data_IF_911510393236
#
_entry.id   IF_911510393236
#
_cell.length_a   1.000
_cell.length_b   1.000
_cell.length_c   1.000
_cell.angle_alpha   90.00
_cell.angle_beta   90.00
_cell.angle_gamma   90.00
#
_symmetry.space_group_name_H-M   'P 1'
#
loop_
_entity.id
_entity.type
_entity.pdbx_description
1 polymer ?
#
# COMPACT_ATOMS: atom_id res chain seq x y z
N UNK A 1 -7.72 8.64 5.02
CA UNK A 1 -8.47 8.13 4.33
C UNK A 1 -9.85 8.25 4.75
N UNK A 2 -10.61 8.16 3.19
CA UNK A 2 -11.84 8.33 3.35
C UNK A 2 -12.23 6.70 2.22
N UNK A 3 -13.15 6.70 2.43
CA UNK A 3 -14.04 5.35 1.79
C UNK A 3 -15.51 6.09 0.94
N UNK A 4 -15.31 6.04 -0.11
CA UNK A 4 -16.54 6.34 -1.04
C UNK A 4 -17.37 5.62 -1.31
N UNK A 5 -18.99 5.57 -1.83
CA UNK A 5 -19.53 4.42 -2.07
C UNK A 5 -19.52 4.33 -3.23
N UNK A 6 -19.71 2.51 -3.87
CA UNK A 6 -19.69 2.62 -4.94
C UNK A 6 -20.83 2.11 -5.57
N UNK A 7 -21.05 1.35 -6.74
CA UNK A 7 -22.11 1.38 -7.72
C UNK A 7 -22.35 -0.08 -7.10
N UNK A 8 -23.65 -0.74 -6.95
CA UNK A 8 -24.02 -2.01 -6.27
C UNK A 8 -23.50 -3.25 -7.48
N UNK A 9 -23.05 -3.05 -8.26
CA UNK A 9 -22.32 -3.84 -8.70
C UNK A 9 -21.00 -4.11 -8.84
N UNK A 10 -20.14 -3.30 -8.41
CA UNK A 10 -18.87 -3.24 -8.43
C UNK A 10 -18.33 -3.69 -6.87
N UNK A 11 -17.27 -4.74 -6.99
CA UNK A 11 -16.98 -5.29 -5.71
C UNK A 11 -15.05 -4.32 -5.82
N UNK A 12 -14.84 -3.35 -5.48
CA UNK A 12 -13.32 -2.88 -5.84
C UNK A 12 -12.48 -3.20 -4.34
N UNK A 13 -11.59 -4.00 -4.76
CA UNK A 13 -10.28 -4.03 -3.22
C UNK A 13 -9.14 -3.49 -4.09
N UNK A 14 -8.13 -3.26 -2.80
CA UNK A 14 -7.20 -2.64 -2.71
C UNK A 14 -6.06 -3.50 -1.46
N UNK A 15 -4.91 -3.07 -1.38
CA UNK A 15 -3.80 -3.46 -0.75
C UNK A 15 -3.41 -1.96 -0.47
N UNK A 16 -3.35 -2.16 1.04
CA UNK A 16 -3.00 -1.22 1.74
C UNK A 16 -2.08 -1.19 3.15
N UNK A 17 -1.11 -0.62 3.51
CA UNK A 17 -0.42 -1.25 4.58
C UNK A 17 -0.29 0.22 5.66
N UNK A 18 -0.29 -0.03 6.43
CA UNK A 18 -0.24 1.18 8.08
C UNK A 18 0.92 0.75 8.44
N UNK A 19 1.79 1.74 8.62
CA UNK A 19 2.87 1.94 9.42
C UNK A 19 2.85 2.09 11.02
N UNK A 20 3.15 0.98 11.20
CA UNK A 20 3.35 0.77 12.91
C UNK A 20 4.70 1.22 13.22
N UNK A 21 5.01 1.65 14.99
CA UNK A 21 6.01 1.30 15.53
C UNK A 21 6.87 0.40 14.99
N UNK A 22 8.63 0.11 14.96
CA UNK A 22 8.86 -0.54 15.07
C UNK A 22 9.22 -1.74 16.09
N UNK A 23 9.18 -1.28 17.10
CA UNK A 23 9.04 -1.82 18.78
C UNK A 23 7.81 -2.45 19.36
N UNK A 24 6.84 -2.00 18.15
CA UNK A 24 5.10 -2.52 18.79
C UNK A 24 4.54 -3.80 18.28
N UNK A 25 5.16 -4.50 17.09
CA UNK A 25 4.74 -5.36 16.36
C UNK A 25 3.76 -6.13 16.96
N UNK A 26 4.52 -6.98 17.88
CA UNK A 26 3.62 -7.77 18.79
C UNK A 26 2.57 -7.31 19.65
N UNK A 27 2.20 -6.31 19.61
CA UNK A 27 1.61 -5.43 20.42
C UNK A 27 0.26 -5.37 19.68
N UNK A 28 0.90 -4.71 18.05
CA UNK A 28 -0.31 -4.36 17.26
C UNK A 28 -1.25 -6.08 16.69
N UNK A 29 -0.29 -6.70 16.66
CA UNK A 29 -1.32 -7.84 16.51
C UNK A 29 -2.09 -8.55 17.64
N UNK A 30 -1.58 -8.64 18.60
CA UNK A 30 -2.09 -8.99 20.16
C UNK A 30 -3.77 -7.89 19.92
N UNK A 31 -3.23 -6.59 20.07
CA UNK A 31 -4.79 -5.56 19.71
C UNK A 31 -5.81 -6.09 18.60
N UNK A 32 -5.49 -6.35 17.57
CA UNK A 32 -6.35 -6.96 16.26
C UNK A 32 -6.91 -8.01 16.21
N UNK A 33 -6.24 -9.28 16.88
CA UNK A 33 -6.58 -10.80 17.06
C UNK A 33 -7.69 -11.11 17.05
N UNK A 34 -8.58 -10.35 17.48
CA UNK A 34 -9.89 -10.91 17.79
C UNK A 34 -11.13 -9.72 17.43
N UNK A 35 -10.49 -9.29 16.67
CA UNK A 35 -11.36 -8.14 15.59
C UNK A 35 -11.49 -8.51 13.88
N UNK A 36 -10.05 -9.49 13.83
CA UNK A 36 -10.21 -10.21 12.37
C UNK A 36 -9.52 -11.53 12.07
N UNK A 37 -9.85 -11.61 10.75
CA UNK A 37 -9.26 -12.95 10.55
C UNK A 37 -7.59 -12.73 9.83
N UNK A 38 -6.18 -13.36 10.46
CA UNK A 38 -5.28 -13.18 10.09
C UNK A 38 -5.16 -13.51 8.56
N UNK A 39 -4.67 -12.99 7.44
CA UNK A 39 -4.39 -14.09 6.28
C UNK A 39 -2.92 -14.53 6.43
N UNK A 40 -3.19 -16.20 5.75
CA UNK A 40 -2.03 -16.84 5.86
C UNK A 40 -1.63 -17.41 4.18
N UNK A 41 -0.06 -17.46 4.44
CA UNK A 41 0.96 -17.29 3.31
C UNK A 41 1.76 -18.56 3.71
N UNK A 42 1.72 -20.15 2.98
CA UNK A 42 1.99 -20.91 3.01
C UNK A 42 1.85 -21.90 4.86
N UNK A 43 1.12 -21.47 5.06
CA UNK A 43 0.08 -21.24 6.64
C UNK A 43 1.50 -20.33 7.61
N UNK A 44 1.86 -19.10 7.98
CA UNK A 44 1.95 -18.18 8.10
C UNK A 44 1.69 -17.28 8.30
N UNK A 45 0.97 -17.07 9.29
CA UNK A 45 0.06 -15.57 9.85
C UNK A 45 0.80 -14.56 9.67
N UNK A 46 1.93 -14.27 9.60
CA UNK A 46 3.25 -13.18 9.56
C UNK A 46 4.79 -13.40 8.68
N UNK A 47 4.93 -11.92 7.79
CA UNK A 47 6.00 -12.86 7.06
C UNK A 47 7.00 -11.21 7.95
N UNK A 48 8.96 -11.81 7.37
CA UNK A 48 9.60 -10.67 7.80
C UNK A 48 10.52 -10.54 6.13
N UNK A 49 9.78 -8.91 5.80
CA UNK A 49 10.70 -9.21 4.73
C UNK A 49 12.18 -8.29 4.48
N UNK A 50 13.14 -9.25 4.40
CA UNK A 50 14.32 -8.96 4.43
C UNK A 50 14.69 -7.85 3.41
N UNK A 51 14.79 -7.62 2.33
CA UNK A 51 14.46 -6.67 1.18
C UNK A 51 14.29 -5.43 1.77
N UNK A 52 13.43 -5.03 2.63
CA UNK A 52 12.75 -3.73 3.33
C UNK A 52 12.85 -3.67 4.70
N UNK A 53 13.57 -4.71 5.34
CA UNK A 53 13.89 -4.96 6.68
C UNK A 53 12.29 -4.88 7.35
N UNK A 54 11.31 -5.02 7.23
CA UNK A 54 10.00 -5.01 8.20
C UNK A 54 9.10 -6.24 8.24
N UNK A 55 8.55 -5.67 9.44
CA UNK A 55 7.85 -7.31 9.65
C UNK A 55 6.04 -7.21 9.84
N UNK A 56 5.48 -8.02 8.65
CA UNK A 56 3.83 -7.45 8.18
C UNK A 56 3.40 -8.55 8.64
N UNK A 57 2.00 -8.22 8.96
CA UNK A 57 0.96 -9.34 8.94
C UNK A 57 -0.55 -8.68 8.41
N UNK A 58 -1.58 -9.18 7.62
CA UNK A 58 -2.40 -9.22 6.71
C UNK A 58 -3.64 -10.11 7.00
N UNK A 59 -4.83 -9.15 6.85
CA UNK A 59 -6.09 -9.43 7.29
C UNK A 59 -7.33 -8.83 6.38
N UNK A 60 -8.18 -9.32 5.90
CA UNK A 60 -9.57 -8.79 5.25
C UNK A 60 -10.29 -7.91 5.65
N UNK A 61 -10.97 -6.47 5.31
CA UNK A 61 -11.32 -5.77 6.13
C UNK A 61 -12.46 -6.28 5.07
N UNK A 62 -13.60 -5.93 5.48
CA UNK A 62 -15.69 -6.48 4.94
C UNK A 62 -16.00 -6.34 3.75
N UNK A 63 -15.04 -5.27 2.96
CA UNK A 63 -14.89 -5.13 1.65
C UNK A 63 -14.37 -5.90 0.98
N UNK A 64 -13.48 -6.74 1.12
CA UNK A 64 -12.34 -7.42 1.00
C UNK A 64 -11.28 -6.91 0.32
N UNK A 65 -10.77 -5.28 1.36
CA UNK A 65 -9.53 -5.24 1.04
C UNK A 65 -8.46 -5.75 1.63
N UNK A 66 -7.06 -6.43 1.17
CA UNK A 66 -6.12 -6.56 1.86
C UNK A 66 -5.40 -5.61 2.12
N UNK A 67 -5.72 -5.85 4.12
CA UNK A 67 -5.14 -4.37 4.94
C UNK A 67 -3.95 -5.07 5.72
N UNK A 68 -2.81 -4.23 5.64
CA UNK A 68 -1.28 -4.55 6.23
C UNK A 68 -0.65 -3.95 7.24
N UNK A 69 -0.47 -4.20 8.60
CA UNK A 69 0.31 -3.82 9.45
C UNK A 69 1.87 -3.87 9.13
N UNK A 70 2.26 -2.76 8.89
CA UNK A 70 3.89 -2.94 8.16
C UNK A 70 4.68 -2.53 9.75
N UNK A 71 5.84 -3.02 10.65
CA UNK A 71 6.75 -2.27 11.34
C UNK A 71 8.25 -2.39 10.35
N UNK A 72 8.28 -1.22 9.92
CA UNK A 72 9.77 -1.18 9.14
C UNK A 72 10.86 -1.09 10.26
N UNK A 73 11.53 -1.27 10.25
CA UNK A 73 13.25 -0.74 10.81
C UNK A 73 13.11 1.00 11.22
N UNK A 74 13.26 1.61 9.92
CA UNK A 74 13.34 2.57 9.65
C UNK A 74 11.38 3.24 10.47
N UNK A 75 11.31 2.68 10.70
CA UNK A 75 9.95 3.43 11.42
C UNK A 75 10.35 4.22 13.01
N UNK A 76 9.99 4.92 13.30
CA UNK A 76 10.10 5.60 14.65
C UNK A 76 9.49 4.28 15.93
N UNK A 77 10.63 4.37 16.69
CA UNK A 77 9.80 3.39 17.96
C UNK A 77 8.77 4.30 18.81
N UNK A 78 8.27 3.73 19.41
CA UNK A 78 7.31 4.81 20.36
C UNK A 78 7.56 3.84 22.02
N UNK A 79 8.03 5.06 22.52
CA UNK A 79 7.68 4.42 24.37
C UNK A 79 6.89 4.45 25.20
N UNK A 80 5.17 4.58 24.36
CA UNK A 80 4.44 4.29 25.02
C UNK A 80 3.37 3.21 24.51
N UNK A 81 2.89 2.73 25.10
CA UNK A 81 1.98 0.86 25.11
C UNK A 81 1.41 1.53 23.37
N UNK A 82 0.99 0.40 22.42
CA UNK A 82 -0.07 0.18 21.16
C UNK A 82 -1.22 0.99 21.68
N UNK A 83 -2.10 1.94 20.77
CA UNK A 83 -3.44 2.25 20.55
C UNK A 83 -3.41 3.02 19.37
N UNK A 84 -4.69 2.56 18.59
CA UNK A 84 -4.51 3.27 17.70
C UNK A 84 -4.23 4.09 16.81
N UNK A 85 -3.83 5.60 18.24
CA UNK A 85 -3.20 6.10 17.44
C UNK A 85 -1.65 6.04 17.21
N UNK A 86 -1.08 5.55 18.06
CA UNK A 86 0.19 4.65 17.34
C UNK A 86 0.59 4.69 15.70
N UNK A 87 -0.64 4.56 15.29
CA UNK A 87 0.03 4.09 13.56
C UNK A 87 -0.08 5.07 13.04
N UNK A 88 0.79 5.14 12.45
CA UNK A 88 1.66 6.08 11.55
C UNK A 88 1.51 7.35 10.63
N UNK A 89 0.82 6.32 9.56
CA UNK A 89 0.51 6.94 8.45
C UNK A 89 0.38 5.68 7.32
N UNK A 90 -0.32 5.83 6.48
CA UNK A 90 -0.63 4.95 4.88
C UNK A 90 1.00 4.47 4.72
N UNK A 91 1.65 3.42 4.56
CA UNK A 91 3.01 3.21 4.25
C UNK A 91 2.96 2.40 2.50
N UNK A 92 1.94 1.50 2.51
CA UNK A 92 1.58 1.42 1.05
C UNK A 92 0.09 1.61 0.60
N UNK A 93 0.16 1.82 -0.72
CA UNK A 93 -1.51 1.41 -1.75
C UNK A 93 -0.34 1.10 -2.81
N UNK A 94 -1.35 -0.01 -3.20
CA UNK A 94 -1.38 -0.36 -4.67
C UNK A 94 -2.14 0.64 -5.88
N UNK A 95 -1.58 0.86 -6.56
CA UNK A 95 -1.36 1.38 -8.00
C UNK A 95 -1.39 0.97 -9.56
N UNK A 96 -2.88 -0.35 -9.40
CA UNK A 96 -2.80 -1.16 -10.66
C UNK A 96 -2.72 -0.27 -12.46
N UNK A 97 -1.95 -0.21 -13.29
CA UNK A 97 -1.75 0.87 -14.39
C UNK A 97 -1.95 -0.52 -15.88
N UNK A 98 -2.35 0.11 -16.68
CA UNK A 98 -2.24 -0.33 -17.94
C UNK A 98 -1.21 -0.26 -18.40
N UNK A 99 -0.23 0.81 -18.41
CA UNK A 99 0.56 0.83 -18.93
C UNK A 99 1.46 1.29 -17.76
N UNK A 100 2.39 0.54 -17.48
CA UNK A 100 3.33 0.65 -15.82
C UNK A 100 4.17 1.48 -16.27
N UNK A 101 5.38 0.83 -17.11
CA UNK A 101 6.34 1.41 -17.46
C UNK A 101 6.05 3.17 -17.80
N UNK A 102 4.94 3.94 -18.93
CA UNK A 102 4.41 4.92 -18.63
C UNK A 102 4.03 5.73 -17.52
N UNK A 103 3.61 4.71 -17.06
CA UNK A 103 3.31 5.81 -15.26
C UNK A 103 4.56 5.17 -14.12
N UNK A 104 4.89 5.04 -14.23
CA UNK A 104 6.80 4.78 -13.46
C UNK A 104 7.12 6.03 -13.78
N UNK A 105 7.27 6.26 -15.01
CA UNK A 105 8.32 7.50 -15.89
C UNK A 105 7.35 8.74 -15.44
N UNK A 106 6.03 9.09 -15.61
CA UNK A 106 5.55 9.84 -15.03
C UNK A 106 5.45 10.00 -13.57
N UNK A 107 5.69 9.39 -12.66
CA UNK A 107 5.64 9.58 -11.61
C UNK A 107 7.06 10.18 -10.73
N UNK A 108 8.11 9.48 -11.49
CA UNK A 108 9.86 10.00 -11.47
C UNK A 108 9.78 11.41 -11.98
N UNK A 109 8.92 12.03 -12.91
CA UNK A 109 9.04 13.59 -13.01
C UNK A 109 8.07 13.87 -11.79
N UNK A 110 7.36 13.35 -11.27
CA UNK A 110 6.70 14.34 -10.31
C UNK A 110 7.44 14.23 -9.01
N UNK A 111 8.51 13.42 -9.08
CA UNK A 111 9.74 13.65 -7.96
C UNK A 111 9.44 12.30 -7.11
N UNK A 112 8.47 10.78 -7.36
CA UNK A 112 8.54 10.08 -6.80
C UNK A 112 9.49 8.60 -7.37
N UNK A 113 10.33 8.46 -7.02
CA UNK A 113 11.56 7.39 -7.73
C UNK A 113 10.66 6.12 -7.43
N UNK A 114 11.38 5.52 -8.46
CA UNK A 114 10.93 4.21 -8.30
C UNK A 114 12.24 3.56 -7.29
N UNK A 115 12.15 2.62 -6.08
CA UNK A 115 12.87 2.12 -5.26
C UNK A 115 14.06 1.42 -6.34
N UNK A 116 15.47 1.68 -5.15
CA UNK A 116 16.27 1.77 -5.81
C UNK A 116 17.08 1.49 -7.31
N UNK A 117 16.56 2.56 -7.61
CA UNK A 117 16.24 2.95 -9.49
C UNK A 117 16.29 1.73 -9.92
N UNK A 118 15.55 0.50 -10.06
CA UNK A 118 15.72 -0.26 -10.51
C UNK A 118 14.80 0.24 -11.96
N UNK A 119 15.10 -1.30 -13.06
CA UNK A 119 14.41 -0.85 -14.45
C UNK A 119 13.22 -1.17 -14.07
N UNK A 120 11.93 -0.27 -14.66
CA UNK A 120 10.76 -0.31 -15.33
C UNK A 120 10.87 -1.42 -16.14
N UNK A 121 9.87 -1.93 -15.81
CA UNK A 121 8.96 -3.33 -16.58
C UNK A 121 7.52 -3.70 -16.78
N UNK A 122 6.31 -3.69 -17.97
CA UNK A 122 5.25 -3.76 -18.07
C UNK A 122 4.74 -4.83 -17.18
N UNK A 123 6.08 -6.00 -17.10
CA UNK A 123 5.09 -7.50 -16.21
C UNK A 123 5.64 -7.26 -14.50
N UNK A 124 6.64 -5.90 -14.20
CA UNK A 124 6.77 -5.51 -12.98
C UNK A 124 6.27 -4.94 -11.83
N UNK A 125 6.39 -5.27 -10.64
CA UNK A 125 6.14 -5.15 -9.58
C UNK A 125 6.84 -4.15 -8.76
N UNK A 126 6.63 -2.90 -8.90
CA UNK A 126 7.48 -1.41 -8.57
C UNK A 126 7.03 -0.71 -7.70
N UNK A 127 7.94 -0.22 -6.31
CA UNK A 127 7.65 0.22 -5.28
C UNK A 127 8.25 1.84 -5.86
N UNK A 128 6.91 2.59 -5.80
CA UNK A 128 7.28 4.08 -5.75
C UNK A 128 7.32 4.90 -4.90
N UNK A 129 8.73 5.79 -4.50
CA UNK A 129 8.66 6.28 -2.94
C UNK A 129 10.04 6.53 -2.69
N UNK A 130 10.28 7.21 -1.77
CA UNK A 130 11.63 7.28 -1.45
C UNK A 130 11.25 6.16 -0.18
N UNK A 131 12.82 5.18 0.69
CA UNK A 131 12.71 4.32 1.15
C UNK A 131 12.91 5.16 2.70
N UNK A 132 13.55 5.83 2.90
CA UNK A 132 13.18 6.43 4.16
C UNK A 132 11.83 7.42 4.53
N UNK A 133 10.93 7.59 3.32
CA UNK A 133 9.86 7.90 4.03
C UNK A 133 8.71 6.85 4.65
N UNK A 134 9.48 5.30 4.05
CA UNK A 134 8.56 4.33 4.60
C UNK A 134 7.39 4.17 3.85
N UNK A 135 6.77 5.31 2.78
CA UNK A 135 5.37 5.29 2.30
C UNK A 135 5.89 5.03 0.60
N UNK A 136 5.22 4.18 -0.19
CA UNK A 136 5.09 3.22 -1.53
C UNK A 136 3.65 3.43 -2.26
N UNK A 137 3.74 3.99 -3.32
CA UNK A 137 2.93 3.27 -4.56
C UNK A 137 3.71 1.94 -4.93
N UNK A 138 2.63 1.06 -5.03
CA UNK A 138 2.95 -0.19 -5.08
C UNK A 138 2.22 -0.60 -6.91
N UNK A 139 3.30 0.09 -8.03
CA UNK A 139 3.02 0.52 -9.18
C UNK A 139 2.93 -1.43 -9.92
N UNK A 140 1.91 -1.89 -10.39
CA UNK A 140 1.84 -3.08 -10.61
C UNK A 140 0.86 -3.10 -12.27
N UNK A 141 1.29 -4.39 -12.77
CA UNK A 141 -0.05 -4.41 -13.93
C UNK A 141 -1.58 -5.34 -13.37
N UNK A 142 -2.28 -5.01 -14.06
CA UNK A 142 -3.06 -6.44 -13.46
C UNK A 142 -3.30 -7.64 -13.92
N UNK A 143 -4.02 -8.61 -12.79
CA UNK A 143 -3.93 -10.12 -12.82
C UNK A 143 -2.69 -10.29 -12.23
N UNK A 144 -1.75 -9.87 -11.16
CA UNK A 144 -1.08 -10.04 -10.55
C UNK A 144 -1.69 -10.52 -8.87
N UNK A 145 -1.46 -11.66 -8.71
CA UNK A 145 -1.50 -12.19 -7.44
C UNK A 145 -1.35 -11.54 -6.07
N UNK A 146 -1.64 -10.83 -5.07
CA UNK A 146 -1.71 -10.31 -3.68
C UNK A 146 -0.83 -11.78 -2.37
N UNK A 147 0.16 -11.71 -2.20
CA UNK A 147 0.67 -12.37 -1.31
C UNK A 147 -0.24 -12.06 -0.25
N UNK A 148 0.07 -13.13 0.68
CA UNK A 148 -1.41 -13.25 1.58
C UNK A 148 -3.03 -13.11 1.39
N UNK A 149 -3.04 -13.46 -0.26
CA UNK A 149 -4.91 -13.49 -0.33
C UNK A 149 -4.80 -14.28 -2.04
N UNK A 150 -5.94 -14.85 -1.86
CA UNK A 150 -6.42 -15.27 -2.99
C UNK A 150 -6.70 -14.21 -4.55
N UNK A 151 -7.07 -13.37 -4.18
CA UNK A 151 -7.24 -12.14 -4.66
C UNK A 151 -6.22 -11.47 -5.68
N UNK A 152 -6.32 -11.06 -6.91
CA UNK A 152 -5.04 -10.62 -7.88
C UNK A 152 -5.70 -9.03 -7.94
N UNK A 153 -4.60 -8.37 -8.49
CA UNK A 153 -4.53 -6.52 -8.94
C UNK A 153 -5.64 -6.28 -9.89
N UNK A 154 -6.47 -5.51 -9.18
CA UNK A 154 -7.53 -5.28 -10.25
C UNK A 154 -7.74 -3.53 -10.91
N UNK A 155 -7.89 -3.22 -11.90
CA UNK A 155 -8.20 -1.62 -11.91
C UNK A 155 -9.10 -1.67 -11.31
N UNK A 156 -9.52 -0.61 -10.23
CA UNK A 156 -10.24 0.70 -9.55
C UNK A 156 -9.86 1.75 -9.17
N UNK A 157 -11.28 2.75 -9.56
CA UNK A 157 -10.92 3.79 -9.47
C UNK A 157 -10.19 4.57 -7.49
N UNK A 158 -9.41 4.97 -7.61
CA UNK A 158 -9.04 5.67 -6.53
C UNK A 158 -8.33 6.88 -6.52
N UNK A 159 -8.54 7.94 -5.60
CA UNK A 159 -7.20 9.13 -5.49
C UNK A 159 -6.68 8.96 -4.35
N UNK A 160 -5.39 9.49 -4.66
CA UNK A 160 -4.28 9.62 -3.87
C UNK A 160 -3.48 11.13 -3.79
N UNK A 161 -3.02 11.45 -2.45
CA UNK A 161 -2.37 12.91 -2.73
C UNK A 161 -1.30 12.53 -1.74
N UNK A 162 -0.19 13.16 -1.98
CA UNK A 162 1.46 12.82 -2.00
C UNK A 162 1.80 14.69 -1.62
N UNK A 163 1.77 14.66 -0.36
CA UNK A 163 2.44 15.28 0.15
C UNK A 163 1.48 16.92 0.21
N UNK A 164 0.34 16.75 0.00
CA UNK A 164 -0.33 17.75 0.20
C UNK A 164 -0.55 18.44 -1.72
N UNK A 165 1.19 17.89 -2.39
CA UNK A 165 0.88 18.88 -3.45
C UNK A 165 0.98 17.81 -5.10
N UNK A 166 0.91 16.48 -5.01
CA UNK A 166 0.43 15.45 -5.80
C UNK A 166 -0.90 14.70 -5.65
N UNK A 167 -1.32 15.18 -7.05
CA UNK A 167 -2.51 14.08 -6.76
C UNK A 167 -2.34 13.56 -7.96
N UNK A 168 -2.71 11.73 -7.50
CA UNK A 168 -2.77 10.67 -8.56
C UNK A 168 -4.62 10.17 -8.74
N UNK A 169 -4.48 9.66 -9.53
CA UNK A 169 -6.23 9.90 -9.96
C UNK A 169 -6.05 8.80 -10.54
N UNK A 170 -6.96 7.22 -10.28
CA UNK A 170 -6.44 6.07 -11.02
C UNK A 170 -8.16 5.99 -11.55
N UNK A 171 -8.38 5.68 -12.73
CA UNK A 171 -10.25 5.74 -13.48
C UNK A 171 -10.91 4.52 -13.67
N UNK A 172 -10.33 3.48 -12.82
CA UNK A 172 -10.81 2.27 -13.02
C UNK A 172 -10.90 1.17 -14.27
N UNK A 173 -9.77 1.71 -15.26
CA UNK A 173 -9.88 1.46 -16.27
C UNK A 173 -8.14 1.26 -16.61
N UNK A 174 -6.97 1.04 -16.00
CA UNK A 174 -5.72 1.22 -15.74
C UNK A 174 -5.18 2.46 -15.98
N UNK A 175 -5.87 3.60 -16.66
CA UNK A 175 -5.85 5.20 -16.37
C UNK A 175 -5.38 5.82 -15.19
N UNK A 176 -4.20 6.15 -15.47
CA UNK A 176 -3.24 7.14 -14.38
C UNK A 176 -3.17 8.60 -15.12
N UNK A 177 -4.07 9.09 -14.14
CA UNK A 177 -3.91 11.10 -14.18
C UNK A 177 -3.15 11.21 -12.82
N UNK A 178 -1.88 12.65 -12.96
CA UNK A 178 -0.89 13.06 -11.98
C UNK A 178 -1.18 14.34 -12.10
N UNK A 179 -0.93 15.03 -11.54
CA UNK A 179 -1.00 16.60 -11.80
C UNK A 179 -0.76 17.36 -10.45
N UNK A 180 -0.08 18.36 -10.46
CA UNK A 180 0.29 19.51 -9.15
C UNK A 180 -1.33 19.72 -8.53
N UNK A 181 -1.80 19.56 -7.35
CA UNK A 181 -2.38 20.11 -6.57
C UNK A 181 -1.99 21.43 -6.87
N UNK A 182 -3.31 22.42 -7.16
CA UNK A 182 -2.96 24.06 -6.93
C UNK A 182 -3.03 24.41 -5.85
N UNK A 183 -2.25 25.34 -5.41
CA UNK A 183 -2.62 25.94 -3.86
C UNK A 183 -3.74 26.39 -3.23
N UNK A 184 -4.09 25.65 -2.22
CA UNK A 184 -5.54 26.58 -2.24
C UNK A 184 -5.83 27.57 -1.83
#
# INVERSE_FOLDING_TARGET
>A
MEFRRTDSQSHPNYHFAFNIPNNRFDEVKAWIKDKVVFQTEDGEGEVYFSHIKARSFYFKDPSGNLAEFIARETSPASAERFSIESVLNIGEVNLTAAEVVSTGRKLQRFGIPVRDHSPLREDGFHFMGDYNDGAFLLLGPNGRRWIFSDQHAEFHPLSVIVNGTIRIEADGKGGIDIRRSQPS
#
